data_IF_620294495192
#
_entry.id   IF_620294495192
#
_cell.length_a   1.000
_cell.length_b   1.000
_cell.length_c   1.000
_cell.angle_alpha   90.00
_cell.angle_beta   90.00
_cell.angle_gamma   90.00
#
_symmetry.space_group_name_H-M   'P 1'
#
loop_
_entity.id
_entity.type
_entity.pdbx_description
1 polymer ?
#
# COMPACT_ATOMS: atom_id res chain seq x y z
N UNK A 1 8.46 -16.29 -48.40
CA UNK A 1 9.22 -17.61 -47.35
C UNK A 1 9.06 -17.55 -46.29
N UNK A 2 8.57 -18.16 -45.35
CA UNK A 2 8.80 -18.80 -43.82
C UNK A 2 10.31 -18.33 -43.46
N UNK A 3 10.76 -17.32 -42.58
CA UNK A 3 11.49 -17.11 -42.33
C UNK A 3 11.94 -18.68 -41.42
N UNK A 4 13.42 -19.27 -41.90
CA UNK A 4 13.69 -20.24 -41.66
C UNK A 4 14.38 -20.31 -40.16
N UNK A 5 14.65 -18.97 -39.41
CA UNK A 5 15.37 -18.99 -38.11
C UNK A 5 13.73 -19.09 -37.37
N UNK A 6 12.72 -18.58 -37.58
CA UNK A 6 11.36 -18.99 -36.64
C UNK A 6 10.93 -20.43 -36.40
N UNK A 7 11.48 -21.96 -36.98
CA UNK A 7 11.31 -23.23 -37.20
C UNK A 7 12.45 -23.39 -35.45
N UNK A 8 13.26 -22.57 -35.32
CA UNK A 8 14.29 -22.56 -34.06
C UNK A 8 13.64 -22.92 -32.50
N UNK A 9 12.86 -21.19 -32.80
CA UNK A 9 12.39 -20.67 -31.48
C UNK A 9 11.43 -21.76 -30.69
N UNK A 10 10.69 -22.67 -31.47
CA UNK A 10 10.26 -23.52 -29.92
C UNK A 10 10.89 -24.38 -29.84
N UNK A 11 12.69 -25.03 -30.33
CA UNK A 11 13.58 -26.15 -30.14
C UNK A 11 14.30 -25.06 -28.84
N UNK A 12 14.76 -23.76 -29.35
CA UNK A 12 15.08 -22.91 -28.19
C UNK A 12 14.45 -22.98 -27.00
N UNK A 13 13.42 -22.80 -26.64
CA UNK A 13 12.48 -22.69 -25.73
C UNK A 13 12.48 -24.16 -24.86
N UNK A 14 12.28 -25.44 -25.69
CA UNK A 14 12.35 -26.19 -24.80
C UNK A 14 13.97 -26.63 -24.64
N UNK A 15 14.95 -26.63 -25.03
CA UNK A 15 16.07 -26.41 -24.78
C UNK A 15 16.82 -25.97 -23.55
N UNK A 16 16.36 -24.59 -23.70
CA UNK A 16 16.51 -23.33 -22.52
C UNK A 16 15.09 -23.05 -21.39
N UNK A 17 14.16 -24.62 -21.75
CA UNK A 17 13.10 -24.14 -20.85
C UNK A 17 13.10 -23.19 -19.33
N UNK A 18 13.65 -24.20 -18.37
CA UNK A 18 14.30 -23.80 -16.77
C UNK A 18 14.54 -22.09 -16.93
N UNK A 19 15.48 -21.79 -18.10
CA UNK A 19 15.80 -20.04 -17.43
C UNK A 19 14.70 -19.59 -18.33
N UNK A 20 13.90 -19.41 -19.23
CA UNK A 20 12.82 -18.78 -19.76
C UNK A 20 11.84 -19.29 -18.63
N UNK A 21 11.32 -20.29 -17.72
CA UNK A 21 10.30 -20.52 -16.80
C UNK A 21 10.93 -19.23 -15.66
N UNK A 22 11.97 -19.51 -15.50
CA UNK A 22 12.53 -18.26 -14.35
C UNK A 22 12.20 -16.96 -14.52
N UNK A 23 12.67 -16.67 -15.84
CA UNK A 23 12.17 -15.66 -16.17
C UNK A 23 10.99 -14.99 -16.23
N UNK A 24 9.52 -15.90 -16.88
CA UNK A 24 8.09 -15.71 -16.69
C UNK A 24 7.85 -15.65 -15.58
N UNK A 25 7.72 -16.62 -14.75
CA UNK A 25 7.70 -16.48 -13.34
C UNK A 25 8.21 -14.86 -12.25
N UNK A 26 9.58 -14.85 -12.25
CA UNK A 26 9.64 -13.78 -11.86
C UNK A 26 8.70 -12.54 -12.46
N UNK A 27 9.11 -12.23 -13.66
CA UNK A 27 7.83 -10.93 -14.44
C UNK A 27 6.71 -11.07 -14.19
N UNK A 28 5.85 -12.38 -14.29
CA UNK A 28 4.57 -12.10 -13.82
C UNK A 28 4.46 -12.41 -12.58
N UNK A 29 5.02 -12.43 -11.31
CA UNK A 29 5.10 -12.49 -10.19
C UNK A 29 5.13 -11.05 -9.56
N UNK A 30 6.31 -10.37 -10.30
CA UNK A 30 6.77 -8.91 -10.06
C UNK A 30 5.93 -7.83 -10.80
N UNK A 31 5.35 -7.94 -11.95
CA UNK A 31 4.27 -6.82 -12.39
C UNK A 31 3.16 -7.33 -11.43
N UNK A 32 2.99 -8.44 -11.28
CA UNK A 32 1.30 -8.92 -10.33
C UNK A 32 1.33 -8.00 -9.32
N UNK A 33 2.67 -8.36 -8.61
CA UNK A 33 2.58 -7.24 -7.34
C UNK A 33 2.20 -6.13 -7.41
N UNK A 34 3.17 -5.65 -7.74
CA UNK A 34 3.44 -4.16 -8.05
C UNK A 34 2.11 -3.43 -8.94
N UNK A 35 1.54 -4.25 -9.77
CA UNK A 35 -0.12 -4.16 -10.51
C UNK A 35 -0.95 -3.67 -9.31
N UNK A 36 -1.32 -4.64 -8.70
CA UNK A 36 -1.58 -5.19 -7.64
C UNK A 36 -1.72 -4.23 -6.68
N UNK A 37 -0.35 -3.71 -5.86
CA UNK A 37 -0.39 -2.69 -5.08
C UNK A 37 -0.55 -1.39 -5.99
N UNK A 38 -0.11 -1.12 -6.96
CA UNK A 38 -0.85 0.71 -7.74
C UNK A 38 -2.39 0.46 -7.88
N UNK A 39 -3.09 -0.52 -8.17
CA UNK A 39 -4.04 -0.57 -8.47
C UNK A 39 -5.27 -0.15 -6.84
N UNK A 40 -4.68 -1.65 -5.79
CA UNK A 40 -5.52 -1.55 -4.58
C UNK A 40 -5.21 0.12 -3.96
N UNK A 41 -3.65 0.49 -4.46
CA UNK A 41 -3.38 2.10 -3.16
C UNK A 41 -4.56 3.01 -4.18
N UNK A 42 -4.63 3.51 -5.27
CA UNK A 42 -4.93 4.29 -6.07
C UNK A 42 -6.89 4.19 -5.74
N UNK A 43 -7.00 2.96 -6.40
CA UNK A 43 -8.87 2.67 -5.66
C UNK A 43 -9.44 2.84 -4.64
N UNK A 44 -8.41 2.78 -3.23
CA UNK A 44 -8.24 2.89 -1.84
C UNK A 44 -8.23 4.12 -1.52
N UNK A 45 -7.63 4.95 -1.77
CA UNK A 45 -7.42 6.27 -1.99
C UNK A 45 -8.42 6.90 -2.51
N UNK A 46 -8.82 7.03 -3.65
CA UNK A 46 -10.09 7.09 -4.37
C UNK A 46 -10.94 7.23 -3.83
N UNK A 47 -11.66 5.99 -3.25
CA UNK A 47 -12.46 5.73 -2.14
C UNK A 47 -12.54 6.56 -0.89
N UNK A 48 -11.20 6.88 -0.65
CA UNK A 48 -11.27 7.55 0.61
C UNK A 48 -11.52 9.20 0.49
N UNK A 49 -10.93 9.62 -0.60
CA UNK A 49 -11.34 11.17 -1.20
C UNK A 49 -12.60 11.32 -1.69
N UNK A 50 -13.60 10.06 -2.38
CA UNK A 50 -14.92 10.52 -2.56
C UNK A 50 -15.90 10.04 -1.25
N UNK A 51 -15.29 9.64 -0.11
CA UNK A 51 -16.22 9.35 1.12
C UNK A 51 -16.38 10.60 1.90
N UNK A 52 -15.38 11.42 1.51
CA UNK A 52 -15.76 12.96 1.80
C UNK A 52 -17.66 13.50 1.83
N UNK A 53 -17.39 13.32 0.19
CA UNK A 53 -19.06 13.88 -0.59
C UNK A 53 -19.79 12.51 -0.73
N UNK A 54 -19.45 11.66 -0.49
CA UNK A 54 -20.56 10.30 -0.93
C UNK A 54 -21.14 9.60 0.83
N UNK A 55 -20.22 10.24 2.12
CA UNK A 55 -20.85 10.20 3.39
C UNK A 55 -21.14 11.32 4.16
N UNK A 56 -21.12 12.12 3.17
CA UNK A 56 -21.41 13.78 3.64
C UNK A 56 -20.12 13.65 5.44
N UNK A 57 -19.07 13.62 5.19
CA UNK A 57 -17.92 13.50 6.54
C UNK A 57 -18.23 14.85 6.63
N UNK A 58 -18.06 15.32 8.24
CA UNK A 58 -18.28 16.59 8.88
C UNK A 58 -17.12 17.45 8.51
N UNK A 59 -17.33 18.97 8.49
CA UNK A 59 -15.56 19.84 8.24
C UNK A 59 -15.15 20.40 9.28
N UNK A 60 -15.48 19.77 10.43
CA UNK A 60 -15.33 19.19 12.25
C UNK A 60 -16.03 19.25 13.09
N UNK A 61 -15.37 19.02 14.46
CA UNK A 61 -17.07 19.06 15.82
C UNK A 61 -16.00 19.47 17.11
N UNK A 62 -17.17 19.65 17.68
CA UNK A 62 -17.26 20.18 18.92
C UNK A 62 -17.72 19.47 20.04
N UNK A 63 -17.06 19.39 21.32
CA UNK A 63 -18.21 18.86 22.51
C UNK A 63 -18.25 19.66 23.37
N UNK A 64 -19.43 20.20 24.32
CA UNK A 64 -19.96 20.86 24.84
C UNK A 64 -20.31 19.90 26.43
N UNK A 65 -20.19 20.51 27.59
CA UNK A 65 -20.76 20.39 28.38
C UNK A 65 -22.21 19.82 28.93
N UNK A 66 -22.84 20.85 28.40
CA UNK A 66 -24.61 20.77 28.38
C UNK A 66 -24.99 21.15 26.94
N UNK A 67 -25.94 20.56 26.62
CA UNK A 67 -26.87 20.48 25.47
C UNK A 67 -27.10 22.20 25.00
N UNK A 68 -26.76 22.03 23.74
CA UNK A 68 -26.72 24.18 23.14
C UNK A 68 -28.37 24.47 23.24
N UNK A 69 -28.70 24.97 23.15
CA UNK A 69 -29.74 25.69 23.14
C UNK A 69 -29.72 26.10 21.63
N UNK A 70 -31.48 25.56 21.19
CA UNK A 70 -31.77 26.19 20.31
C UNK A 70 -31.33 27.60 19.56
N UNK A 71 -32.10 28.80 20.52
CA UNK A 71 -31.48 30.12 20.11
C UNK A 71 -29.29 30.13 20.07
N UNK A 72 -29.12 29.28 21.04
CA UNK A 72 -27.69 29.30 20.46
C UNK A 72 -27.24 28.62 18.78
N UNK A 73 -27.46 27.47 19.33
CA UNK A 73 -27.34 26.76 17.58
C UNK A 73 -27.59 27.83 16.55
N UNK A 74 -28.85 28.21 16.33
CA UNK A 74 -29.08 29.26 15.28
C UNK A 74 -28.36 30.10 14.90
N UNK A 75 -27.75 31.11 16.35
CA UNK A 75 -26.81 31.93 16.09
C UNK A 75 -25.34 31.68 15.76
N UNK A 76 -25.03 30.70 15.96
CA UNK A 76 -23.95 30.14 15.77
C UNK A 76 -24.02 29.94 14.48
N UNK A 77 -25.26 29.27 13.87
CA UNK A 77 -25.25 28.93 12.58
C UNK A 77 -25.09 30.28 11.31
N UNK A 78 -26.36 31.22 11.68
CA UNK A 78 -26.18 32.32 10.97
C UNK A 78 -25.17 33.18 11.02
N UNK A 79 -24.53 33.34 12.37
CA UNK A 79 -23.26 34.20 12.19
C UNK A 79 -22.14 33.78 11.48
N UNK A 80 -21.67 32.28 11.65
CA UNK A 80 -21.03 31.55 11.11
C UNK A 80 -21.31 30.80 9.36
N UNK A 81 -22.01 30.83 8.46
CA UNK A 81 -23.03 30.18 7.66
C UNK A 81 -22.28 29.05 7.82
N UNK A 82 -22.79 28.22 8.83
CA UNK A 82 -22.81 26.86 8.85
C UNK A 82 -23.54 26.02 9.03
N UNK A 83 -24.37 24.27 9.10
CA UNK A 83 -24.81 23.92 9.23
C UNK A 83 -24.74 22.91 10.50
N UNK A 84 -25.30 23.13 11.81
CA UNK A 84 -24.79 21.99 12.72
C UNK A 84 -25.58 20.92 12.98
N UNK A 85 -25.05 19.84 13.22
CA UNK A 85 -25.58 18.07 13.29
C UNK A 85 -25.39 17.93 14.93
N UNK A 86 -26.15 17.29 15.26
CA UNK A 86 -26.06 17.01 16.88
C UNK A 86 -25.59 15.56 16.32
N UNK A 87 -24.50 14.82 17.04
CA UNK A 87 -23.64 13.63 16.73
C UNK A 87 -23.27 13.23 18.46
N UNK A 88 -24.31 12.93 19.44
CA UNK A 88 -24.31 12.78 20.83
C UNK A 88 -23.86 10.93 20.97
N UNK A 89 -23.14 10.89 21.73
CA UNK A 89 -22.59 10.12 22.12
C UNK A 89 -22.70 9.35 23.57
N UNK A 90 -22.61 7.95 23.69
CA UNK A 90 -22.37 7.27 25.20
C UNK A 90 -21.18 6.45 24.89
N UNK A 91 -20.18 6.42 26.18
CA UNK A 91 -19.00 5.46 26.26
C UNK A 91 -19.64 4.36 27.01
N UNK A 92 -19.98 2.99 26.92
CA UNK A 92 -20.27 1.55 27.43
C UNK A 92 -19.05 1.05 27.94
N UNK A 93 -18.40 0.45 28.71
CA UNK A 93 -17.44 -0.40 28.65
C UNK A 93 -17.74 -1.80 29.20
N UNK A 94 -17.27 -2.83 28.30
CA UNK A 94 -17.89 -4.37 28.78
C UNK A 94 -16.21 -4.82 28.74
N UNK A 95 -15.39 -5.15 30.07
CA UNK A 95 -14.17 -5.92 30.07
C UNK A 95 -13.58 -5.21 29.57
N UNK A 96 -12.33 -4.99 29.31
CA UNK A 96 -11.28 -4.41 28.74
C UNK A 96 -11.49 -3.16 27.32
N UNK A 97 -12.97 -3.69 27.21
CA UNK A 97 -13.72 -2.78 25.39
C UNK A 97 -14.44 -1.42 25.98
N UNK A 98 -14.00 -0.39 25.77
CA UNK A 98 -15.08 0.49 25.55
C UNK A 98 -15.49 1.07 23.69
N UNK A 99 -16.78 1.02 23.95
CA UNK A 99 -17.68 1.02 23.15
C UNK A 99 -18.16 2.58 23.24
N UNK A 100 -18.48 3.26 21.95
CA UNK A 100 -18.83 5.09 21.80
C UNK A 100 -19.28 4.29 21.06
N UNK A 101 -21.16 4.98 21.32
CA UNK A 101 -21.90 4.37 21.24
C UNK A 101 -23.03 5.57 20.40
N UNK A 102 -23.40 5.59 19.08
CA UNK A 102 -24.12 6.51 18.59
C UNK A 102 -25.45 5.99 17.80
N UNK A 103 -26.66 7.14 17.63
CA UNK A 103 -28.01 6.85 17.19
C UNK A 103 -27.73 6.82 15.29
N UNK A 104 -28.12 5.69 15.08
CA UNK A 104 -27.95 5.48 13.62
C UNK A 104 -28.12 7.23 12.56
N UNK A 105 -26.93 7.47 11.58
CA UNK A 105 -26.50 8.66 11.27
C UNK A 105 -26.98 8.11 9.95
N UNK A 106 -28.17 9.68 9.51
CA UNK A 106 -27.97 9.46 8.10
C UNK A 106 -27.85 11.01 7.26
N UNK A 107 -27.50 11.91 8.28
CA UNK A 107 -27.49 13.72 7.56
C UNK A 107 -25.92 13.55 7.03
N UNK A 108 -25.30 13.25 8.18
CA UNK A 108 -23.63 13.59 8.02
C UNK A 108 -22.81 12.00 8.70
N UNK A 109 -21.50 12.22 8.12
CA UNK A 109 -20.47 11.06 8.78
C UNK A 109 -21.30 9.49 8.64
N UNK A 110 -21.70 9.31 7.26
CA UNK A 110 -22.35 8.28 7.32
C UNK A 110 -22.17 6.86 7.62
N UNK A 111 -22.68 5.85 7.37
CA UNK A 111 -22.24 4.71 8.10
C UNK A 111 -21.95 3.38 6.61
N UNK A 112 -21.33 3.12 6.16
CA UNK A 112 -20.28 2.18 5.33
C UNK A 112 -20.96 0.72 5.86
N UNK A 113 -21.73 -0.08 5.60
CA UNK A 113 -21.87 -1.31 5.82
C UNK A 113 -20.73 -2.54 4.81
N UNK A 114 -20.02 -3.20 5.70
CA UNK A 114 -19.36 -4.03 5.31
C UNK A 114 -20.17 -5.46 5.09
N UNK A 115 -20.97 -5.80 6.41
CA UNK A 115 -21.52 -7.19 6.15
C UNK A 115 -22.75 -7.15 7.11
N UNK A 116 -24.28 -7.64 6.68
CA UNK A 116 -25.02 -7.52 7.12
C UNK A 116 -26.38 -6.09 7.30
N UNK A 117 -26.56 -5.90 7.82
CA UNK A 117 -27.61 -4.64 8.02
C UNK A 117 -27.09 -3.23 9.42
N UNK A 118 -27.75 -2.41 8.88
CA UNK A 118 -27.51 -1.31 10.17
C UNK A 118 -28.83 -1.58 11.40
N UNK A 119 -28.85 -1.28 12.26
CA UNK A 119 -29.76 -1.62 13.34
C UNK A 119 -31.21 -1.14 12.84
N UNK A 120 -32.26 -2.15 13.11
CA UNK A 120 -33.32 -1.50 12.51
C UNK A 120 -34.70 -1.38 13.52
N UNK A 121 -34.21 -2.38 14.63
CA UNK A 121 -35.16 -3.03 15.99
C UNK A 121 -34.41 -2.49 17.58
N UNK A 122 -35.02 -2.42 18.51
CA UNK A 122 -34.22 -2.25 20.13
C UNK A 122 -33.76 -3.71 20.17
N UNK A 123 -32.39 -3.60 20.99
CA UNK A 123 -31.65 -4.67 20.81
C UNK A 123 -30.90 -5.18 20.18
N UNK A 124 -30.90 -4.38 18.82
CA UNK A 124 -29.98 -4.76 17.99
C UNK A 124 -28.74 -4.02 17.79
N UNK A 125 -27.33 -3.98 17.23
CA UNK A 125 -26.46 -3.03 17.08
C UNK A 125 -25.31 -3.60 16.21
N UNK A 126 -24.89 -1.92 15.43
CA UNK A 126 -23.83 -2.43 14.31
C UNK A 126 -22.75 -2.18 15.05
N UNK A 127 -21.80 -2.49 14.91
CA UNK A 127 -20.51 -2.31 15.18
C UNK A 127 -19.28 -2.41 14.39
N UNK A 128 -18.02 -1.67 14.69
CA UNK A 128 -16.42 -1.49 13.84
C UNK A 128 -16.42 -2.55 13.25
N UNK A 129 -15.86 -2.78 11.80
CA UNK A 129 -15.43 -4.02 11.58
C UNK A 129 -14.29 -4.72 11.66
N UNK A 130 -13.41 -3.38 12.17
CA UNK A 130 -12.00 -3.66 12.43
C UNK A 130 -11.95 -3.92 13.91
N UNK A 131 -12.58 -3.20 14.71
CA UNK A 131 -12.23 -4.09 16.23
C UNK A 131 -13.34 -5.17 16.29
N UNK A 132 -14.42 -5.37 15.37
CA UNK A 132 -15.11 -7.51 15.10
C UNK A 132 -14.20 -8.17 14.95
N UNK A 133 -13.18 -7.87 14.01
CA UNK A 133 -11.94 -9.17 13.50
C UNK A 133 -10.80 -9.07 14.63
N UNK A 134 -10.81 -8.10 14.99
CA UNK A 134 -9.84 -8.48 16.81
C UNK A 134 -10.33 -9.01 17.81
N UNK A 135 -12.07 -8.60 18.00
CA UNK A 135 -12.28 -9.89 19.42
C UNK A 135 -13.01 -10.71 18.47
N UNK A 136 -13.00 -11.18 17.53
CA UNK A 136 -13.39 -12.21 16.90
C UNK A 136 -15.04 -12.59 16.82
N UNK A 137 -15.38 -11.13 16.57
CA UNK A 137 -17.19 -10.96 17.00
C UNK A 137 -17.90 -11.22 15.33
N UNK A 138 -19.00 -11.98 15.25
CA UNK A 138 -19.54 -11.82 13.72
C UNK A 138 -20.95 -11.61 13.88
N UNK A 139 -21.18 -10.79 12.74
CA UNK A 139 -22.79 -11.33 12.81
C UNK A 139 -23.66 -11.96 13.44
N UNK A 140 -24.54 -11.62 14.44
CA UNK A 140 -25.44 -12.41 15.14
C UNK A 140 -24.93 -13.09 16.62
N UNK A 141 -23.83 -12.95 16.51
CA UNK A 141 -23.29 -12.75 17.94
C UNK A 141 -23.77 -11.39 18.63
N UNK A 142 -23.20 -11.86 20.29
CA UNK A 142 -24.04 -10.93 21.51
C UNK A 142 -23.06 -10.14 22.07
N UNK A 143 -23.18 -8.66 22.60
CA UNK A 143 -22.36 -7.88 23.40
C UNK A 143 -23.61 -6.96 24.19
N UNK A 144 -22.74 -7.08 25.48
CA UNK A 144 -23.42 -6.76 26.29
C UNK A 144 -23.55 -5.49 27.07
N UNK A 145 -24.27 -3.97 26.83
CA UNK A 145 -23.76 -2.90 26.89
C UNK A 145 -24.59 -2.33 28.19
N UNK A 146 -24.47 -1.88 29.22
CA UNK A 146 -25.51 -1.42 29.94
C UNK A 146 -26.20 -2.11 31.15
N UNK A 147 -25.59 -3.89 31.11
CA UNK A 147 -26.36 -5.20 31.62
C UNK A 147 -27.56 -5.53 30.59
N UNK A 148 -27.70 -4.64 29.41
CA UNK A 148 -28.62 -5.56 28.19
C UNK A 148 -27.53 -6.08 27.16
N UNK A 149 -28.35 -7.52 26.67
CA UNK A 149 -27.88 -7.76 25.66
C UNK A 149 -27.85 -7.43 24.04
N UNK A 150 -27.37 -6.97 23.15
CA UNK A 150 -27.99 -6.27 21.65
C UNK A 150 -27.20 -7.61 20.84
N UNK A 151 -27.68 -7.63 19.80
CA UNK A 151 -27.71 -8.78 19.23
C UNK A 151 -26.89 -7.83 17.61
N UNK A 152 -25.62 -8.25 17.12
CA UNK A 152 -24.46 -7.63 16.03
C UNK A 152 -25.27 -8.03 14.83
N UNK A 153 -26.12 -7.01 14.50
CA UNK A 153 -26.89 -7.12 13.10
C UNK A 153 -25.73 -6.64 11.87
N UNK A 154 -24.55 -6.00 11.93
CA UNK A 154 -23.78 -5.56 10.99
C UNK A 154 -22.75 -5.25 11.58
N UNK A 155 -21.82 -5.32 10.51
CA UNK A 155 -20.32 -4.79 10.65
C UNK A 155 -20.08 -3.57 9.77
N UNK A 156 -19.55 -2.42 10.47
CA UNK A 156 -19.96 -1.38 9.32
C UNK A 156 -18.30 -0.59 9.82
N UNK A 157 -18.29 0.70 8.90
CA UNK A 157 -17.30 1.43 9.38
C UNK A 157 -17.92 3.16 9.20
N UNK A 158 -17.86 3.34 10.07
CA UNK A 158 -18.19 4.54 10.11
C UNK A 158 -16.79 5.91 9.33
N UNK A 159 -17.56 6.75 8.37
CA UNK A 159 -16.75 7.73 7.55
C UNK A 159 -15.96 8.58 8.44
N UNK A 160 -15.97 9.36 9.76
CA UNK A 160 -15.16 9.91 10.40
C UNK A 160 -14.55 9.14 11.09
N UNK A 161 -14.72 7.80 10.88
CA UNK A 161 -13.24 6.64 12.05
C UNK A 161 -12.73 5.65 11.12
N UNK A 162 -11.92 6.25 10.27
CA UNK A 162 -10.74 5.37 9.38
C UNK A 162 -9.97 4.80 10.12
N UNK A 163 -9.87 5.46 11.26
CA UNK A 163 -8.74 4.88 12.49
C UNK A 163 -9.29 5.17 13.83
N UNK A 164 -9.19 4.15 14.80
CA UNK A 164 -10.01 3.87 16.12
C UNK A 164 -9.32 4.60 16.91
N UNK A 165 -9.45 6.46 17.04
CA UNK A 165 -8.81 7.02 17.45
C UNK A 165 -9.59 6.84 18.93
N UNK A 166 -9.60 6.94 19.93
CA UNK A 166 -10.61 7.50 20.87
C UNK A 166 -10.62 8.97 21.27
N UNK A 167 -9.62 9.25 21.37
CA UNK A 167 -9.30 11.19 21.30
C UNK A 167 -8.35 11.34 20.52
N UNK A 168 -8.47 12.62 19.94
CA UNK A 168 -7.76 13.38 18.94
C UNK A 168 -6.53 14.07 19.34
N UNK A 169 -5.95 13.76 20.69
CA UNK A 169 -4.81 13.90 21.27
C UNK A 169 -3.95 12.44 21.95
N UNK A 170 -4.29 11.22 21.38
CA UNK A 170 -3.85 9.77 21.33
C UNK A 170 -2.92 10.03 20.48
N UNK A 171 -1.96 9.52 21.19
CA UNK A 171 -0.86 8.91 19.85
C UNK A 171 -0.56 7.62 19.29
N UNK A 172 -1.35 6.99 19.15
CA UNK A 172 -1.67 5.68 18.39
C UNK A 172 -3.03 5.88 19.01
N UNK A 173 -4.07 4.86 17.40
CA UNK A 173 -5.22 4.69 18.03
C UNK A 173 -5.58 2.86 18.46
N UNK A 174 -6.27 2.13 18.98
CA UNK A 174 -6.49 1.39 19.87
C UNK A 174 -7.84 0.42 18.84
N UNK A 175 -7.68 0.15 18.11
CA UNK A 175 -8.53 -1.07 17.53
C UNK A 175 -8.80 -2.17 18.26
N UNK A 176 -8.51 -2.23 19.16
CA UNK A 176 -8.41 -3.83 20.29
C UNK A 176 -9.32 -3.49 21.44
N UNK A 177 -9.20 -2.38 21.70
CA UNK A 177 -9.90 -1.98 22.93
C UNK A 177 -10.73 -0.62 22.43
N UNK A 178 -10.73 -0.16 21.71
CA UNK A 178 -12.21 1.01 21.28
C UNK A 178 -12.59 0.65 20.28
N UNK A 179 -14.04 0.94 20.17
CA UNK A 179 -14.46 0.87 19.07
C UNK A 179 -15.99 1.93 19.10
N UNK A 180 -16.20 2.21 17.86
CA UNK A 180 -17.90 3.34 17.29
C UNK A 180 -18.68 2.10 16.78
N UNK A 181 -19.83 2.22 17.77
CA UNK A 181 -21.01 1.57 17.21
C UNK A 181 -22.26 2.15 16.69
N UNK A 182 -23.14 1.60 16.47
CA UNK A 182 -24.75 2.07 16.22
C UNK A 182 -25.91 1.44 16.48
N UNK A 183 -26.30 2.28 17.18
CA UNK A 183 -27.89 1.66 17.36
C UNK A 183 -29.10 2.22 17.27
N UNK A 184 -30.84 1.57 17.19
CA UNK A 184 -31.19 2.52 17.00
C UNK A 184 -31.87 4.09 18.01
N UNK A 185 -32.09 5.28 17.43
CA UNK A 185 -32.78 5.72 18.44
C UNK A 185 -33.35 5.85 19.52
N UNK A 186 -34.31 4.15 19.91
CA UNK A 186 -34.90 3.95 21.04
C UNK A 186 -33.67 3.12 21.74
N UNK A 187 -33.02 2.65 21.46
CA UNK A 187 -32.09 1.59 21.69
C UNK A 187 -30.78 3.14 22.95
N UNK A 188 -30.90 3.95 22.53
CA UNK A 188 -29.83 4.86 22.21
C UNK A 188 -30.83 5.37 23.42
N UNK A 189 -31.55 6.12 23.42
CA UNK A 189 -32.51 6.46 25.17
C UNK A 189 -32.70 5.42 25.63
N UNK A 190 -32.57 4.30 26.14
CA UNK A 190 -32.32 3.39 27.02
C UNK A 190 -30.86 3.25 27.74
N UNK A 191 -29.88 3.57 26.84
CA UNK A 191 -28.33 3.00 27.35
C UNK A 191 -28.61 4.74 28.69
N UNK A 192 -27.94 4.35 29.64
CA UNK A 192 -28.05 5.17 30.72
C UNK A 192 -26.69 6.82 30.48
N UNK A 193 -27.24 8.13 30.60
CA UNK A 193 -26.71 9.13 30.36
C UNK A 193 -25.94 9.53 31.13
N UNK A 194 -25.26 8.68 32.16
CA UNK A 194 -24.05 8.84 33.09
C UNK A 194 -23.01 9.38 31.95
N UNK A 195 -22.84 8.52 31.04
CA UNK A 195 -21.17 8.99 30.24
C UNK A 195 -21.84 9.68 28.56
N UNK A 196 -22.92 10.43 28.73
CA UNK A 196 -23.76 11.18 27.17
C UNK A 196 -22.59 12.32 27.16
N UNK A 197 -21.92 12.35 26.20
CA UNK A 197 -20.86 13.75 25.25
C UNK A 197 -22.39 14.16 24.32
N UNK A 198 -22.50 15.71 24.62
CA UNK A 198 -22.83 16.83 23.75
C UNK A 198 -22.17 17.29 22.40
N UNK A 199 -21.31 15.82 22.01
CA UNK A 199 -21.09 16.38 20.45
C UNK A 199 -21.58 16.94 19.28
N UNK A 200 -21.02 18.15 18.37
CA UNK A 200 -21.99 18.28 17.37
C UNK A 200 -20.70 18.75 16.19
N UNK A 201 -21.53 18.43 15.16
CA UNK A 201 -20.21 18.30 13.67
C UNK A 201 -21.16 19.41 13.47
N UNK A 202 -20.52 19.72 12.51
CA UNK A 202 -20.45 20.99 11.82
C UNK A 202 -20.30 21.17 9.76
N UNK A 203 -21.18 21.14 9.48
CA UNK A 203 -20.79 21.86 7.72
C UNK A 203 -20.74 23.05 7.58
N UNK A 204 -19.88 23.47 6.62
CA UNK A 204 -19.88 24.92 5.84
C UNK A 204 -20.81 24.91 4.86
N UNK A 205 -22.03 26.10 4.63
CA UNK A 205 -22.52 26.08 3.37
C UNK A 205 -22.29 26.56 2.62
N UNK A 206 -20.88 26.85 2.51
CA UNK A 206 -20.03 27.54 1.00
C UNK A 206 -19.30 26.70 0.93
N UNK A 207 -19.21 25.43 0.15
CA UNK A 207 -18.37 24.20 -0.17
C UNK A 207 -16.86 24.67 -1.14
N UNK A 208 -16.94 26.00 -1.22
CA UNK A 208 -15.77 26.46 -2.46
C UNK A 208 -14.97 26.91 -1.49
N UNK A 209 -14.75 27.31 -0.37
CA UNK A 209 -14.15 27.69 0.63
C UNK A 209 -12.62 27.45 0.45
N UNK A 210 -11.57 28.10 0.37
CA UNK A 210 -10.05 27.83 0.43
C UNK A 210 -9.64 27.17 1.97
N UNK A 211 -8.81 26.29 2.03
CA UNK A 211 -8.03 25.84 3.43
C UNK A 211 -7.54 27.37 4.64
N UNK A 212 -7.14 28.10 3.81
CA UNK A 212 -7.19 29.20 4.51
C UNK A 212 -8.24 29.91 5.02
N UNK A 213 -9.36 30.05 4.09
CA UNK A 213 -10.81 30.42 4.68
C UNK A 213 -11.43 29.65 5.55
N UNK A 214 -11.48 28.04 5.49
CA UNK A 214 -12.06 27.26 6.23
C UNK A 214 -11.40 27.14 7.69
N UNK A 215 -10.16 27.67 7.75
CA UNK A 215 -8.96 27.80 8.95
C UNK A 215 -9.96 28.88 9.70
N UNK A 216 -9.95 30.22 8.75
CA UNK A 216 -10.41 31.19 9.89
C UNK A 216 -11.88 31.15 10.25
N UNK A 217 -12.79 30.52 9.45
CA UNK A 217 -13.87 30.16 10.15
C UNK A 217 -14.01 29.29 11.11
N UNK A 218 -13.22 28.35 11.13
CA UNK A 218 -13.16 27.34 12.24
C UNK A 218 -12.64 28.18 13.69
N UNK A 219 -11.84 29.51 13.14
CA UNK A 219 -10.92 29.98 14.32
C UNK A 219 -12.23 30.77 15.04
N UNK A 220 -13.22 31.08 14.09
CA UNK A 220 -14.36 32.48 14.52
C UNK A 220 -15.21 31.36 14.94
N UNK A 221 -15.58 30.21 14.77
CA UNK A 221 -16.51 29.28 15.28
C UNK A 221 -16.10 29.25 16.72
N UNK A 222 -14.58 28.73 17.08
CA UNK A 222 -13.91 28.49 18.31
C UNK A 222 -13.94 29.51 19.43
N UNK A 223 -13.92 31.00 18.91
CA UNK A 223 -14.20 32.15 19.29
C UNK A 223 -15.31 32.46 19.97
N UNK A 224 -16.69 31.74 18.90
CA UNK A 224 -17.56 32.02 18.99
C UNK A 224 -18.32 31.10 20.30
N UNK A 225 -18.05 29.44 20.26
CA UNK A 225 -18.09 28.70 21.21
C UNK A 225 -17.40 28.79 22.89
N UNK A 226 -16.46 30.00 22.93
CA UNK A 226 -15.54 29.72 23.85
C UNK A 226 -16.41 30.87 24.76
N UNK A 227 -17.20 31.98 24.28
CA UNK A 227 -17.55 32.83 24.69
C UNK A 227 -18.76 32.60 25.25
N UNK A 228 -19.52 31.57 24.64
CA UNK A 228 -21.24 31.05 25.19
C UNK A 228 -21.52 29.56 25.70
N UNK A 229 -20.31 28.97 25.59
CA UNK A 229 -21.19 27.60 26.46
C UNK A 229 -19.68 27.14 26.50
N UNK A 230 -19.54 26.35 26.92
CA UNK A 230 -18.03 25.46 28.19
C UNK A 230 -17.90 24.46 26.72
N UNK A 231 -16.97 25.08 26.54
CA UNK A 231 -16.57 23.88 25.42
C UNK A 231 -15.47 22.43 26.24
N UNK A 232 -15.59 21.34 26.01
CA UNK A 232 -14.83 20.38 26.68
C UNK A 232 -13.62 19.88 25.31
N UNK A 233 -14.42 20.02 23.85
CA UNK A 233 -13.20 19.37 22.64
C UNK A 233 -13.99 20.95 21.41
N UNK A 234 -12.55 20.31 20.30
CA UNK A 234 -13.09 21.58 19.62
C UNK A 234 -12.08 20.69 18.15
N UNK A 235 -12.39 19.77 17.64
CA UNK A 235 -11.97 19.71 16.30
C UNK A 235 -12.10 19.60 14.98
N UNK A 236 -11.25 20.83 14.46
CA UNK A 236 -11.97 20.93 12.67
C UNK A 236 -10.96 19.60 11.82
N UNK A 237 -11.49 19.53 11.13
CA UNK A 237 -11.42 18.48 10.13
C UNK A 237 -10.36 17.83 9.49
N UNK A 238 -9.64 19.21 9.20
CA UNK A 238 -7.77 18.70 8.81
C UNK A 238 -7.47 18.19 9.95
N UNK A 239 -7.40 18.60 11.09
CA UNK A 239 -6.74 18.04 12.38
C UNK A 239 -7.65 17.35 12.87
N UNK A 240 -8.64 16.55 12.95
CA UNK A 240 -9.09 15.06 12.90
C UNK A 240 -8.09 14.05 12.27
N UNK A 241 -7.55 13.30 13.62
CA UNK A 241 -6.68 12.01 13.09
C UNK A 241 -7.10 10.72 13.00
N UNK A 242 -8.61 10.79 13.42
CA UNK A 242 -9.73 9.64 13.55
C UNK A 242 -10.26 9.47 11.80
N UNK A 243 -10.51 10.67 10.80
CA UNK A 243 -10.31 10.66 9.77
C UNK A 243 -9.23 10.49 8.74
N UNK A 244 -8.23 11.94 9.04
CA UNK A 244 -7.02 11.21 7.71
C UNK A 244 -5.94 10.92 7.98
N UNK A 245 -5.76 9.94 9.53
CA UNK A 245 -4.41 9.18 9.63
C UNK A 245 -4.32 7.97 8.41
N UNK A 246 -5.28 7.12 8.21
CA UNK A 246 -5.74 6.25 7.40
C UNK A 246 -5.41 6.61 6.03
N UNK A 247 -5.36 7.85 5.54
CA UNK A 247 -5.72 8.66 4.17
C UNK A 247 -4.03 8.87 4.26
N UNK A 248 -3.20 9.70 4.87
CA UNK A 248 -2.03 10.16 5.21
C UNK A 248 -0.96 8.73 4.69
N UNK A 249 -1.05 7.69 5.92
CA UNK A 249 -0.77 6.56 5.54
C UNK A 249 -0.47 5.85 4.26
N UNK A 250 -1.92 5.95 3.80
CA UNK A 250 -2.13 5.14 1.95
C UNK A 250 -0.95 6.24 1.31
N UNK A 251 -1.48 7.10 1.58
CA UNK A 251 -0.62 8.10 0.51
C UNK A 251 0.95 7.99 0.76
N UNK A 252 1.39 7.75 1.91
CA UNK A 252 2.82 7.27 1.94
C UNK A 252 3.22 6.58 1.56
N UNK A 253 2.51 5.44 1.46
CA UNK A 253 2.98 3.93 1.22
C UNK A 253 2.91 3.87 -0.52
N UNK A 254 2.18 4.48 -1.33
CA UNK A 254 2.02 4.87 -2.37
C UNK A 254 3.51 5.45 -2.82
N UNK A 255 3.74 6.15 -2.61
CA UNK A 255 5.26 6.99 -2.64
C UNK A 255 6.63 5.81 -2.88
N UNK A 256 6.74 5.08 -1.49
CA UNK A 256 7.34 3.72 -1.35
C UNK A 256 7.39 2.75 -2.40
N UNK A 257 6.03 2.24 -2.41
CA UNK A 257 6.03 1.16 -3.71
C UNK A 257 6.53 1.84 -5.21
N UNK A 258 6.34 3.09 -4.87
CA UNK A 258 7.00 3.80 -6.47
C UNK A 258 8.62 3.61 -6.85
N UNK A 259 9.60 3.91 -5.97
CA UNK A 259 10.26 3.87 -5.01
C UNK A 259 11.02 2.20 -5.22
N UNK A 260 10.20 1.33 -4.74
CA UNK A 260 10.61 -0.18 -5.08
C UNK A 260 10.19 -0.49 -6.40
N UNK A 261 9.32 0.08 -7.55
CA UNK A 261 9.02 -0.13 -8.30
C UNK A 261 10.28 -0.27 -9.46
N UNK A 262 10.80 0.90 -9.12
CA UNK A 262 12.11 1.56 -9.92
C UNK A 262 13.21 0.84 -10.11
N UNK A 263 13.05 0.01 -8.60
CA UNK A 263 14.59 -0.60 -7.92
C UNK A 263 14.22 -1.84 -8.76
N UNK A 264 13.10 -2.83 -8.64
CA UNK A 264 12.88 -4.01 -9.50
C UNK A 264 12.78 -3.69 -11.25
N UNK A 265 12.45 -2.81 -11.54
CA UNK A 265 12.94 -2.33 -12.83
C UNK A 265 14.45 -2.25 -13.81
N UNK A 266 15.11 -2.15 -12.81
CA UNK A 266 16.60 -1.77 -12.74
C UNK A 266 17.09 -3.61 -12.94
N UNK A 267 16.92 -4.30 -11.69
CA UNK A 267 17.28 -5.51 -11.47
C UNK A 267 16.78 -6.21 -13.13
N UNK A 268 15.23 -6.40 -13.38
CA UNK A 268 14.70 -6.96 -14.71
C UNK A 268 16.01 -6.64 -15.53
N UNK A 269 16.03 -5.11 -15.79
CA UNK A 269 16.97 -4.89 -16.97
C UNK A 269 18.44 -5.95 -16.85
N UNK A 270 18.52 -5.94 -15.60
CA UNK A 270 20.17 -6.37 -15.55
C UNK A 270 19.95 -7.54 -15.47
N UNK A 271 19.07 -8.64 -15.18
CA UNK A 271 18.70 -10.51 -15.98
C UNK A 271 18.45 -10.61 -17.25
N UNK A 272 18.03 -9.34 -17.90
CA UNK A 272 18.05 -9.09 -19.32
C UNK A 272 18.87 -9.04 -20.02
N UNK A 273 20.06 -8.15 -19.43
CA UNK A 273 20.97 -8.11 -20.30
C UNK A 273 22.12 -9.20 -20.05
N UNK A 274 22.00 -9.61 -18.65
CA UNK A 274 23.01 -10.73 -18.74
C UNK A 274 22.67 -12.27 -19.41
N UNK A 275 21.33 -12.56 -19.50
CA UNK A 275 20.75 -13.61 -20.10
C UNK A 275 20.99 -13.68 -21.44
N UNK A 276 20.51 -12.33 -22.45
CA UNK A 276 21.33 -12.27 -23.09
C UNK A 276 22.69 -12.08 -24.32
N UNK A 277 23.31 -11.68 -23.20
CA UNK A 277 24.88 -12.27 -23.36
C UNK A 277 25.18 -13.40 -23.13
N UNK A 278 24.93 -14.30 -22.25
CA UNK A 278 25.03 -15.73 -22.04
C UNK A 278 24.63 -16.68 -23.11
N UNK A 279 23.12 -15.75 -23.68
CA UNK A 279 22.64 -16.84 -24.85
C UNK A 279 23.55 -16.71 -26.32
N UNK A 280 23.90 -15.37 -26.57
CA UNK A 280 24.92 -15.13 -27.53
C UNK A 280 26.17 -15.83 -27.06
N UNK A 281 26.73 -15.84 -25.69
CA UNK A 281 28.07 -16.57 -25.46
C UNK A 281 27.91 -18.42 -25.85
N UNK A 282 26.84 -18.73 -25.48
CA UNK A 282 26.77 -20.22 -25.78
C UNK A 282 26.44 -20.78 -27.23
N UNK A 283 25.76 -19.92 -27.65
CA UNK A 283 25.27 -19.93 -29.31
C UNK A 283 26.16 -19.45 -30.49
N UNK A 284 27.45 -18.60 -29.74
CA UNK A 284 28.45 -17.94 -30.07
C UNK A 284 28.63 -19.17 -31.93
N UNK A 285 29.31 -20.17 -32.26
CA UNK A 285 29.48 -20.70 -33.66
C UNK A 285 28.51 -20.93 -33.98
N UNK A 286 27.42 -20.99 -33.74
CA UNK A 286 26.10 -21.47 -34.46
C UNK A 286 26.08 -19.54 -34.75
N UNK A 287 25.92 -18.51 -34.11
CA UNK A 287 25.88 -17.61 -34.68
C UNK A 287 27.42 -17.47 -35.86
N UNK A 288 27.88 -18.01 -35.62
CA UNK A 288 29.23 -17.80 -36.69
C UNK A 288 28.68 -18.20 -37.77
N UNK A 289 28.53 -19.64 -38.22
CA UNK A 289 27.92 -20.14 -39.21
C UNK A 289 26.62 -19.63 -39.65
N UNK A 290 25.65 -18.55 -39.03
CA UNK A 290 24.65 -18.31 -40.34
C UNK A 290 25.18 -17.07 -40.35
N UNK A 291 26.02 -16.22 -40.12
CA UNK A 291 26.77 -15.37 -40.67
C UNK A 291 27.53 -15.37 -41.91
N UNK A 292 28.48 -16.58 -41.49
CA UNK A 292 29.22 -17.02 -43.00
C UNK A 292 28.62 -17.33 -44.14
N UNK A 293 27.09 -18.01 -43.70
CA UNK A 293 26.43 -18.23 -44.70
C UNK A 293 25.04 -17.13 -45.44
N UNK A 294 25.72 -15.94 -44.76
CA UNK A 294 25.26 -15.14 -45.43
C UNK A 294 24.00 -14.32 -44.68
N UNK A 295 23.81 -15.03 -43.52
CA UNK A 295 22.70 -13.73 -42.36
C UNK A 295 22.86 -12.74 -42.01
N UNK A 296 22.33 -12.14 -42.09
CA UNK A 296 22.04 -10.36 -42.27
C UNK A 296 22.55 -10.30 -40.69
N UNK A 297 23.05 -9.06 -39.71
CA UNK A 297 23.09 -8.95 -38.71
C UNK A 297 21.66 -8.67 -37.94
N UNK A 298 20.95 -7.45 -38.54
CA UNK A 298 18.98 -7.63 -38.59
C UNK A 298 18.57 -8.80 -38.11
N UNK A 299 18.64 -9.82 -38.94
CA UNK A 299 17.96 -10.58 -39.09
C UNK A 299 18.62 -11.39 -37.93
N UNK A 300 19.39 -11.78 -37.59
CA UNK A 300 20.07 -12.44 -36.18
C UNK A 300 19.35 -11.82 -34.71
N UNK A 301 19.40 -10.26 -35.21
CA UNK A 301 18.97 -9.34 -33.95
C UNK A 301 17.36 -9.46 -33.59
N UNK A 302 16.69 -9.76 -34.69
CA UNK A 302 15.12 -10.14 -34.19
C UNK A 302 15.17 -11.68 -34.03
N UNK A 303 15.95 -12.45 -34.53
CA UNK A 303 15.83 -13.46 -33.63
C UNK A 303 16.33 -13.85 -32.51
N UNK A 304 17.04 -13.25 -31.79
CA UNK A 304 17.37 -13.34 -30.70
C UNK A 304 16.20 -12.38 -29.46
N UNK A 305 15.67 -12.01 -30.17
CA UNK A 305 14.79 -11.03 -29.65
C UNK A 305 13.28 -11.63 -29.44
N UNK A 306 13.30 -12.26 -30.20
CA UNK A 306 11.81 -12.33 -30.50
C UNK A 306 11.33 -13.32 -29.64
N UNK A 307 11.90 -14.34 -28.94
CA UNK A 307 11.68 -15.21 -27.77
C UNK A 307 11.66 -14.63 -26.21
N UNK A 308 13.01 -13.88 -25.81
CA UNK A 308 12.58 -12.90 -24.27
C UNK A 308 11.35 -11.87 -24.67
N UNK A 309 11.05 -11.19 -26.10
CA UNK A 309 10.41 -10.31 -25.59
C UNK A 309 8.87 -11.06 -25.81
N UNK A 310 8.78 -12.28 -26.26
CA UNK A 310 7.24 -12.91 -26.32
C UNK A 310 7.01 -13.34 -24.60
N UNK A 311 7.99 -13.85 -24.53
CA UNK A 311 7.89 -14.21 -22.76
C UNK A 311 7.37 -13.25 -21.98
N UNK A 312 8.16 -11.95 -22.28
CA UNK A 312 7.95 -11.03 -21.19
C UNK A 312 6.17 -10.45 -21.57
N UNK A 313 6.02 -10.38 -22.86
CA UNK A 313 4.57 -9.78 -22.97
C UNK A 313 3.65 -10.68 -22.40
N UNK A 314 3.76 -11.75 -22.70
CA UNK A 314 3.14 -13.30 -22.00
C UNK A 314 2.75 -12.64 -20.40
N UNK A 315 4.21 -12.79 -19.78
CA UNK A 315 4.43 -12.92 -18.67
C UNK A 315 3.79 -11.07 -17.85
N UNK A 316 3.49 -10.37 -18.59
CA UNK A 316 3.19 -8.71 -18.23
C UNK A 316 1.61 -9.14 -18.42
N UNK A 317 1.24 -9.40 -19.25
CA UNK A 317 -0.40 -9.79 -19.69
C UNK A 317 -0.77 -10.85 -18.60
N UNK A 318 -0.10 -11.84 -18.17
CA UNK A 318 -0.29 -12.22 -17.12
C UNK A 318 -0.83 -11.91 -15.34
N UNK A 319 0.78 -11.34 -14.96
CA UNK A 319 0.92 -10.58 -14.36
C UNK A 319 0.06 -9.74 -13.82
N UNK A 320 -0.31 -8.50 -15.08
CA UNK A 320 -1.77 -7.29 -14.89
C UNK A 320 -2.98 -8.55 -14.54
N UNK A 321 -3.31 -9.32 -15.17
CA UNK A 321 -4.67 -9.80 -14.88
C UNK A 321 -4.35 -10.64 -13.84
N UNK A 322 -3.32 -11.13 -12.94
CA UNK A 322 -3.10 -11.46 -11.67
C UNK A 322 -3.29 -10.16 -10.12
N UNK A 323 -2.80 -9.22 -10.72
CA UNK A 323 -2.79 -7.83 -10.37
C UNK A 323 -3.94 -7.41 -10.08
N UNK A 324 -4.67 -7.14 -10.90
CA UNK A 324 -5.96 -6.83 -11.02
C UNK A 324 -7.15 -7.42 -10.55
N UNK A 325 -6.93 -8.77 -10.25
CA UNK A 325 -7.61 -9.94 -9.37
C UNK A 325 -7.21 -10.26 -8.03
N UNK A 326 -5.89 -11.20 -8.04
CA UNK A 326 -5.58 -11.54 -6.69
C UNK A 326 -4.81 -10.76 -5.84
N UNK A 327 -3.49 -10.02 -6.89
CA UNK A 327 -3.24 -9.43 -5.56
C UNK A 327 -3.30 -7.79 -5.12
N UNK A 328 -3.92 -7.52 -5.57
CA UNK A 328 -5.45 -6.03 -5.38
C UNK A 328 -5.79 -6.41 -3.98
N UNK A 329 -6.45 -7.52 -3.88
CA UNK A 329 -7.23 -7.87 -2.85
C UNK A 329 -6.27 -8.34 -1.53
N UNK A 330 -5.14 -8.93 -1.68
CA UNK A 330 -3.95 -9.34 -1.16
C UNK A 330 -3.15 -7.83 -0.06
N UNK A 331 -3.40 -6.89 -1.16
CA UNK A 331 -3.22 -5.26 -0.41
C UNK A 331 -4.27 -4.94 0.07
N UNK A 332 -5.14 -4.90 -0.19
CA UNK A 332 -6.39 -4.48 0.57
C UNK A 332 -6.31 -4.98 1.65
N UNK A 333 -6.67 -5.78 1.85
CA UNK A 333 -6.78 -6.96 3.32
C UNK A 333 -5.65 -5.72 4.08
N UNK A 334 -4.25 -5.80 3.57
CA UNK A 334 -3.31 -5.09 4.57
C UNK A 334 -3.83 -3.76 5.01
N UNK A 335 -4.29 -3.20 4.20
CA UNK A 335 -5.42 -1.85 4.81
C UNK A 335 -6.33 -1.94 6.06
N UNK A 336 -7.01 -3.21 5.42
CA UNK A 336 -8.31 -3.55 6.32
C UNK A 336 -8.17 -3.95 7.45
N UNK A 337 -6.67 -4.83 7.33
CA UNK A 337 -6.31 -5.06 8.66
C UNK A 337 -5.80 -4.34 9.51
N UNK A 338 -5.37 -3.33 9.16
CA UNK A 338 -5.13 -2.11 9.88
C UNK A 338 -6.25 -0.89 10.31
N UNK A 339 -6.93 -0.45 9.30
CA UNK A 339 -7.90 0.27 9.49
C UNK A 339 -9.67 0.14 9.40
N UNK A 340 -10.42 1.10 9.49
CA UNK A 340 -11.83 0.96 9.54
C UNK A 340 -12.15 2.21 8.54
N UNK A 341 -12.10 1.11 7.29
CA UNK A 341 -12.27 1.69 6.08
C UNK A 341 -13.37 1.32 5.44
N UNK A 342 -14.02 2.64 4.72
CA UNK A 342 -15.30 2.27 4.16
C UNK A 342 -15.38 1.27 3.06
N UNK A 343 -15.90 0.56 2.53
CA UNK A 343 -15.85 -0.81 1.42
C UNK A 343 -15.25 0.10 -0.17
N UNK A 344 -14.41 -0.25 -0.64
CA UNK A 344 -13.74 -0.02 -1.65
C UNK A 344 -14.06 -0.05 -3.06
N UNK A 345 -14.38 0.40 -4.12
CA UNK A 345 -13.86 -0.33 -5.79
C UNK A 345 -13.15 -0.51 -6.22
N UNK A 346 -12.81 -1.50 -7.14
CA UNK A 346 -11.62 -1.02 -7.89
C UNK A 346 -11.82 -0.49 -9.38
N UNK A 347 -10.87 0.20 -8.78
CA UNK A 347 -11.06 1.09 -10.35
C UNK A 347 -9.69 0.89 -11.42
N UNK A 348 -10.43 0.95 -12.89
CA UNK A 348 -9.24 0.72 -13.99
C UNK A 348 -8.38 2.26 -13.66
N UNK A 349 -6.82 1.90 -13.36
CA UNK A 349 -6.00 2.82 -13.65
C UNK A 349 -5.05 2.65 -15.07
N UNK A 350 -5.00 3.50 -15.65
CA UNK A 350 -3.98 4.22 -17.05
C UNK A 350 -2.62 3.85 -16.25
N UNK A 351 -2.69 4.48 -15.32
CA UNK A 351 -1.34 4.88 -14.96
C UNK A 351 -0.46 3.62 -14.15
N UNK A 352 -1.11 2.59 -13.65
CA UNK A 352 -1.02 1.73 -13.32
C UNK A 352 -0.02 0.62 -14.21
N UNK A 353 -1.41 0.15 -15.28
CA UNK A 353 -0.86 -0.10 -16.82
C UNK A 353 0.61 0.36 -17.18
N UNK A 354 0.18 1.60 -17.53
CA UNK A 354 1.56 2.39 -18.43
C UNK A 354 3.13 2.07 -17.60
N UNK A 355 3.13 1.61 -15.95
CA UNK A 355 4.17 2.16 -15.45
C UNK A 355 4.40 0.46 -15.03
N UNK A 356 3.90 -0.67 -15.27
CA UNK A 356 3.86 -1.94 -14.64
C UNK A 356 3.88 -2.78 -16.21
N UNK A 357 3.41 -2.39 -16.98
CA UNK A 357 3.47 -2.70 -18.85
C UNK A 357 4.32 -1.85 -19.66
N UNK A 358 4.08 -0.96 -19.84
CA UNK A 358 4.92 -0.53 -21.08
C UNK A 358 6.00 0.33 -20.78
N UNK A 359 6.33 0.61 -19.67
CA UNK A 359 7.85 1.07 -19.18
C UNK A 359 8.54 -0.22 -18.92
N UNK A 360 8.71 -1.16 -18.46
CA UNK A 360 9.21 -2.69 -18.19
C UNK A 360 9.64 -2.89 -19.93
N UNK A 361 8.63 -3.38 -20.36
CA UNK A 361 8.54 -3.55 -21.92
C UNK A 361 9.30 -2.81 -22.34
N UNK A 362 9.34 -1.52 -23.05
CA UNK A 362 10.23 -0.53 -23.64
C UNK A 362 11.67 -0.72 -23.28
N UNK A 363 11.38 -1.10 -21.59
CA UNK A 363 13.15 -0.59 -21.37
C UNK A 363 13.73 -2.25 -21.80
N UNK A 364 13.40 -3.09 -21.74
CA UNK A 364 13.52 -4.29 -22.23
C UNK A 364 13.94 -4.68 -23.24
N UNK A 365 13.32 -3.96 -23.76
CA UNK A 365 13.40 -4.28 -25.67
C UNK A 365 14.54 -2.95 -25.91
N UNK A 366 14.80 -1.94 -25.13
CA UNK A 366 16.35 -0.93 -25.61
C UNK A 366 17.47 -1.98 -25.11
N UNK A 367 17.50 -2.34 -24.09
CA UNK A 367 18.86 -3.22 -23.34
C UNK A 367 18.74 -4.24 -24.23
N UNK A 368 17.89 -5.09 -24.40
CA UNK A 368 18.37 -6.61 -25.74
C UNK A 368 18.65 -5.65 -26.57
N UNK A 369 17.94 -4.73 -27.29
CA UNK A 369 18.50 -4.72 -28.90
C UNK A 369 19.51 -3.90 -28.56
N UNK A 370 20.08 -2.73 -27.84
CA UNK A 370 21.47 -2.71 -27.83
C UNK A 370 22.26 -3.69 -27.15
N UNK A 371 22.03 -4.76 -26.28
CA UNK A 371 23.47 -5.78 -26.18
C UNK A 371 23.25 -6.60 -27.38
N UNK A 372 22.33 -6.86 -27.81
CA UNK A 372 22.51 -7.60 -29.17
C UNK A 372 22.95 -6.76 -30.43
N UNK A 373 22.94 -5.79 -30.29
CA UNK A 373 23.36 -5.19 -31.59
C UNK A 373 24.40 -4.76 -31.35
N UNK A 374 25.51 -4.78 -30.06
CA UNK A 374 26.65 -4.33 -29.67
C UNK A 374 27.34 -5.88 -30.08
N UNK A 375 26.61 -6.69 -29.56
CA UNK A 375 27.83 -7.89 -29.22
C UNK A 375 27.56 -8.63 -30.54
N UNK A 376 27.25 -8.29 -32.04
CA UNK A 376 26.51 -9.51 -33.14
C UNK A 376 27.54 -8.13 -34.21
N UNK A 377 28.34 -7.24 -33.79
CA UNK A 377 28.68 -6.29 -33.95
C UNK A 377 30.50 -7.05 -34.74
N UNK A 378 30.96 -8.01 -33.87
CA UNK A 378 31.59 -8.84 -33.91
C UNK A 378 31.76 -9.83 -35.22
N UNK A 379 32.84 -9.91 -35.83
CA UNK A 379 33.28 -10.54 -36.94
C UNK A 379 33.18 -12.32 -36.97
N UNK A 380 32.67 -12.62 -37.97
CA UNK A 380 32.08 -14.42 -38.08
C UNK A 380 33.21 -15.24 -37.58
N UNK A 381 34.20 -14.91 -37.36
CA UNK A 381 35.47 -15.59 -37.29
C UNK A 381 35.65 -15.05 -35.58
N UNK A 382 35.25 -14.03 -34.99
CA UNK A 382 35.42 -14.00 -33.74
C UNK A 382 34.55 -15.22 -33.07
N UNK A 383 33.21 -15.46 -33.50
CA UNK A 383 32.28 -16.05 -33.13
C UNK A 383 32.43 -17.73 -32.94
N UNK A 384 33.28 -17.71 -34.62
CA UNK A 384 33.48 -19.34 -34.37
C UNK A 384 34.60 -19.49 -33.55
N UNK A 385 35.10 -18.76 -33.53
CA UNK A 385 36.55 -18.99 -32.64
C UNK A 385 35.93 -19.11 -30.99
N UNK A 386 35.12 -18.35 -30.92
CA UNK A 386 34.68 -18.17 -29.31
C UNK A 386 35.24 -16.96 -28.62
N UNK A 387 35.75 -16.22 -30.05
CA UNK A 387 36.83 -14.94 -28.81
C UNK A 387 35.69 -13.71 -28.74
N UNK A 388 35.12 -13.68 -28.04
CA UNK A 388 33.80 -12.63 -27.76
C UNK A 388 34.04 -11.70 -26.84
N UNK A 389 34.86 -11.84 -26.20
CA UNK A 389 35.61 -10.88 -25.33
C UNK A 389 36.88 -10.31 -26.24
N UNK A 390 36.95 -8.36 -26.14
CA UNK A 390 38.15 -7.96 -26.39
C UNK A 390 39.35 -8.71 -25.15
N UNK A 391 40.22 -9.25 -25.42
CA UNK A 391 41.43 -9.52 -24.88
C UNK A 391 42.12 -8.10 -24.65
N UNK A 392 41.57 -7.32 -23.51
CA UNK A 392 42.63 -6.43 -23.09
C UNK A 392 44.09 -7.08 -22.49
N UNK A 393 45.17 -6.87 -23.31
CA UNK A 393 45.99 -7.24 -22.51
C UNK A 393 46.02 -7.07 -21.41
N UNK A 394 45.67 -7.19 -20.64
CA UNK A 394 45.70 -7.19 -18.56
C UNK A 394 46.75 -7.23 -18.02
N UNK A 395 48.46 -6.58 -18.27
CA UNK A 395 49.50 -6.78 -17.45
C UNK A 395 49.40 -8.48 -16.22
N UNK A 396 49.64 -8.91 -16.63
CA UNK A 396 49.70 -10.71 -16.14
C UNK A 396 50.12 -9.56 -14.16
N UNK A 397 48.97 -9.63 -13.68
CA UNK A 397 49.15 -9.68 -12.14
C UNK A 397 50.63 -10.73 -11.54
N UNK A 398 51.13 -9.59 -11.36
CA UNK A 398 52.62 -10.43 -9.99
C UNK A 398 51.70 -10.76 -9.20
N UNK A 399 51.41 -12.17 -8.54
CA UNK A 399 51.22 -13.17 -7.65
C UNK A 399 51.90 -13.58 -6.46
N UNK A 400 52.01 -13.48 -5.48
CA UNK A 400 52.96 -13.81 -4.48
C UNK A 400 53.28 -15.24 -4.58
N UNK A 401 54.40 -15.96 -4.57
CA UNK A 401 54.75 -17.51 -4.43
C UNK A 401 53.91 -18.24 -3.60
N UNK A 402 52.84 -18.19 -3.94
CA UNK A 402 51.57 -19.75 -3.86
C UNK A 402 51.63 -20.97 -4.00
N UNK A 403 51.46 -21.93 -3.83
CA UNK A 403 51.13 -22.87 -3.95
C UNK A 403 50.44 -22.99 -5.06
N UNK A 404 50.78 -23.57 -6.48
CA UNK A 404 50.52 -23.77 -7.75
C UNK A 404 49.00 -23.23 -7.65
N UNK A 405 47.99 -24.35 -6.90
CA UNK A 405 46.66 -24.38 -7.54
C UNK A 405 45.90 -23.09 -7.02
N UNK A 406 46.61 -22.90 -5.74
CA UNK A 406 45.99 -21.22 -5.16
C UNK A 406 46.41 -19.81 -6.07
N UNK A 407 47.65 -20.05 -6.66
CA UNK A 407 48.27 -19.48 -7.64
C UNK A 407 47.03 -19.18 -9.17
N UNK A 408 47.04 -20.43 -9.18
CA UNK A 408 45.63 -20.73 -10.62
C UNK A 408 44.37 -19.86 -10.49
N UNK A 409 43.84 -20.48 -9.32
CA UNK A 409 42.98 -19.99 -8.49
C UNK A 409 42.65 -18.48 -8.92
N UNK A 410 43.55 -18.06 -7.86
CA UNK A 410 43.31 -16.40 -8.02
C UNK A 410 43.18 -15.90 -9.66
N UNK A 411 44.12 -16.42 -10.26
CA UNK A 411 44.75 -15.71 -11.63
C UNK A 411 43.24 -15.80 -12.23
N UNK A 412 42.69 -17.20 -12.53
CA UNK A 412 40.87 -17.06 -12.89
C UNK A 412 40.51 -16.20 -12.38
N UNK A 413 40.61 -15.90 -10.70
CA UNK A 413 39.17 -14.95 -10.35
C UNK A 413 39.65 -13.25 -10.68
N UNK A 414 41.18 -12.96 -11.03
CA UNK A 414 41.56 -11.53 -11.41
C UNK A 414 41.40 -11.81 -12.82
N UNK A 415 41.21 -12.76 -13.58
CA UNK A 415 40.93 -12.88 -14.95
C UNK A 415 39.07 -12.36 -15.40
N UNK A 416 38.67 -12.85 -14.39
CA UNK A 416 36.98 -12.89 -14.56
C UNK A 416 36.58 -11.61 -13.42
N UNK A 417 36.78 -11.08 -12.94
CA UNK A 417 36.84 -10.05 -11.54
C UNK A 417 35.27 -9.09 -11.96
N UNK A 418 35.33 -8.87 -13.22
CA UNK A 418 33.96 -8.17 -13.73
C UNK A 418 32.74 -9.12 -13.81
N UNK A 419 32.87 -10.36 -13.98
CA UNK A 419 31.70 -11.30 -13.75
C UNK A 419 31.11 -12.19 -12.14
N UNK A 420 32.61 -11.51 -11.47
CA UNK A 420 32.21 -12.27 -10.30
C UNK A 420 31.84 -10.88 -9.18
N UNK A 421 32.30 -9.56 -9.39
CA UNK A 421 31.44 -8.56 -9.17
C UNK A 421 30.38 -8.48 -9.56
N UNK A 422 29.81 -8.60 -10.16
CA UNK A 422 28.26 -8.43 -10.69
C UNK A 422 27.80 -9.51 -10.14
N UNK A 423 28.40 -10.99 -10.13
CA UNK A 423 27.96 -11.35 -9.38
C UNK A 423 27.29 -11.35 -7.53
N UNK A 424 28.52 -11.01 -7.32
CA UNK A 424 28.42 -10.44 -5.99
C UNK A 424 27.69 -9.42 -5.69
N UNK A 425 27.26 -8.35 -6.43
CA UNK A 425 26.20 -7.18 -6.41
C UNK A 425 24.72 -7.99 -5.89
N UNK A 426 24.99 -8.97 -7.09
CA UNK A 426 23.40 -9.67 -7.41
C UNK A 426 22.99 -10.47 -6.09
N UNK A 427 24.10 -11.30 -5.28
CA UNK A 427 23.65 -11.50 -4.25
C UNK A 427 23.82 -10.46 -3.16
N UNK A 428 24.19 -9.98 -2.80
CA UNK A 428 24.03 -8.60 -1.87
C UNK A 428 23.10 -8.09 -2.08
N UNK A 429 22.57 -7.53 -3.09
CA UNK A 429 21.32 -6.61 -3.32
C UNK A 429 20.20 -8.03 -2.66
N UNK A 430 19.95 -8.99 -3.29
CA UNK A 430 19.23 -10.19 -2.65
C UNK A 430 18.92 -10.59 -1.77
N UNK A 431 20.44 -10.85 -1.06
CA UNK A 431 20.64 -10.77 0.79
C UNK A 431 20.16 -9.91 1.40
N UNK A 432 20.45 -8.24 1.10
CA UNK A 432 19.92 -7.29 1.54
C UNK A 432 18.35 -6.95 2.07
N UNK A 433 17.97 -7.29 0.50
CA UNK A 433 16.29 -7.45 0.49
C UNK A 433 15.65 -8.37 1.30
N UNK A 434 16.48 -9.77 1.48
CA UNK A 434 15.82 -10.39 2.06
C UNK A 434 15.89 -10.38 3.12
N UNK A 435 17.26 -9.96 3.95
CA UNK A 435 16.99 -9.41 5.43
C UNK A 435 16.25 -8.51 5.92
N UNK A 436 16.15 -7.35 4.87
CA UNK A 436 15.19 -6.55 5.35
C UNK A 436 13.61 -6.82 5.81
N UNK A 437 13.16 -7.95 4.53
CA UNK A 437 11.76 -8.52 5.15
C UNK A 437 11.66 -9.32 6.13
N UNK A 438 12.78 -10.03 6.47
CA UNK A 438 12.95 -11.05 7.90
C UNK A 438 13.69 -10.00 9.31
N UNK A 439 13.87 -9.61 8.77
CA UNK A 439 14.57 -8.43 10.43
C UNK A 439 13.49 -7.65 10.68
N UNK A 440 12.45 -7.24 9.88
CA UNK A 440 11.32 -5.89 10.05
C UNK A 440 10.50 -6.76 11.59
N UNK A 441 10.16 -7.57 11.13
CA UNK A 441 8.80 -8.20 12.26
C UNK A 441 9.58 -8.08 13.80
N UNK A 442 11.31 -8.71 13.76
CA UNK A 442 11.43 -9.07 14.88
C UNK A 442 11.81 -7.67 15.59
N UNK A 443 12.41 -7.08 15.22
CA UNK A 443 12.44 -5.19 15.22
C UNK A 443 11.00 -4.81 15.61
N UNK A 444 10.13 -4.50 15.14
CA UNK A 444 8.99 -4.15 15.73
C UNK A 444 8.33 -4.75 16.41
N UNK A 445 8.75 -6.24 17.12
CA UNK A 445 8.19 -7.01 17.97
C UNK A 445 9.12 -6.23 19.74
N UNK A 446 10.39 -6.56 19.58
CA UNK A 446 11.55 -5.75 20.07
C UNK A 446 11.36 -4.24 20.65
N UNK A 447 10.93 -3.61 19.78
CA UNK A 447 10.43 -2.19 19.61
C UNK A 447 9.24 -2.16 20.92
N UNK A 448 8.32 -2.77 20.25
CA UNK A 448 7.22 -2.64 21.19
C UNK A 448 7.13 -3.33 22.49
N UNK A 449 8.42 -3.99 22.36
CA UNK A 449 8.33 -4.42 24.00
C UNK A 449 9.32 -3.34 25.36
N UNK A 450 10.26 -3.05 23.96
CA UNK A 450 11.17 -1.78 25.10
C UNK A 450 10.29 -1.04 25.19
N UNK A 451 9.35 -0.13 24.94
CA UNK A 451 8.74 0.92 25.07
C UNK A 451 7.70 0.07 26.05
N UNK A 452 6.98 -0.58 26.22
CA UNK A 452 6.35 -0.71 27.02
C UNK A 452 7.07 -1.40 28.43
N UNK A 453 8.39 -1.97 28.59
CA UNK A 453 9.43 -1.96 29.59
C UNK A 453 9.98 -0.60 30.31
N UNK A 454 9.96 0.59 29.42
CA UNK A 454 10.43 2.27 29.67
C UNK A 454 8.89 2.64 29.98
N UNK A 455 8.23 2.04 30.27
CA UNK A 455 6.85 3.14 30.48
C UNK A 455 6.81 3.52 31.09
N UNK A 456 6.94 5.04 32.00
CA UNK A 456 7.14 5.27 33.38
C UNK A 456 5.74 5.39 34.44
N UNK A 457 4.62 4.76 33.80
CA UNK A 457 3.60 4.17 34.44
C UNK A 457 2.64 3.52 33.42
N UNK A 458 1.95 2.42 33.92
CA UNK A 458 1.18 1.26 33.53
C UNK A 458 0.13 2.45 32.35
N UNK A 459 -0.55 3.69 33.25
CA UNK A 459 -1.60 4.25 32.57
C UNK A 459 -1.50 5.83 32.66
N UNK A 460 -0.51 6.50 31.33
CA UNK A 460 -0.44 8.26 31.29
C UNK A 460 -1.74 8.46 31.43
N UNK A 461 -1.80 9.34 32.79
CA UNK A 461 -2.76 10.15 32.40
C UNK A 461 -2.30 11.43 31.98
N UNK A 462 -2.84 12.20 31.55
CA UNK A 462 -2.59 13.63 31.05
C UNK A 462 -3.20 14.81 31.44
N UNK A 463 -2.91 15.69 32.31
CA UNK A 463 -3.47 16.10 32.86
C UNK A 463 -3.94 18.07 31.85
N UNK A 464 -5.20 18.12 31.80
CA UNK A 464 -5.53 18.89 30.81
C UNK A 464 -5.49 20.15 31.26
N UNK A 465 -5.74 20.53 32.79
CA UNK A 465 -5.65 21.19 33.33
C UNK A 465 -4.49 21.80 34.39
N UNK A 466 -3.70 22.30 34.36
CA UNK A 466 -2.68 22.73 35.61
C UNK A 466 -3.94 24.03 35.65
N UNK A 467 -4.45 24.33 36.35
CA UNK A 467 -4.85 25.59 37.32
C UNK A 467 -3.81 25.74 38.12
N UNK A 468 -3.03 27.44 38.14
CA UNK A 468 -2.47 28.00 38.90
C UNK A 468 -3.15 29.10 39.16
#
# INVERSE_FOLDING_TARGET
MKNPLRKRLPRELKDEFGKYLVIFLFMTLTIGLVSGFLVAGKSMVKTYNDSFEEYNIEDGHFILNDEITGTLQNKLEDEEDITVYSLFYKEEEEGEHTYRIYKNREDIDGVSVHKGRIPEKDGEIAIDRKFADSADLKVGDKVTLDKKEYEITGLVALSDYSALFRSNTDLMFDAQNFTVAVVTPEAFNRISDNNLKYCYAWKYDNTSLTDKEKKDKSDDIKTFLAKNAVMTDFVPEPDNQAIHFAGDDMGSDTAMVMVLLYIVIIIMAFIFAVTSISTIEKESTVIGTLRASGYTRKELVIHYMELPMIIMFIGAIIGNILGYTIFKDIVAAIYYNSYSLTVYTTIWSPYAFVMTTIIPCVLMFVINLFMLTKMLKLSPLKFIRRDLKKRKNRKAVKLPEWKFFTRFRTRIIFQNISSYIIMLIGIAFSSIMLLFGLVMQPVLNDYKKTIIDNMPCKYPVSYTHLTL
#
